data_IF_148979704423
#
_entry.id   IF_148979704423
#
_cell.length_a   1.000
_cell.length_b   1.000
_cell.length_c   1.000
_cell.angle_alpha   90.00
_cell.angle_beta   90.00
_cell.angle_gamma   90.00
#
_symmetry.space_group_name_H-M   'P 1'
#
loop_
_entity.id
_entity.type
_entity.pdbx_description
1 polymer ?
#
# COMPACT_ATOMS: atom_id res chain seq x y z
N UNK A 1 -13.06 7.01 11.44
CA UNK A 1 -12.95 5.55 12.01
C UNK A 1 -11.18 5.42 12.10
N UNK A 2 -11.81 4.74 13.10
CA UNK A 2 -9.92 4.69 14.13
C UNK A 2 -9.70 3.54 13.38
N UNK A 3 -8.50 4.18 12.60
CA UNK A 3 -7.03 3.18 11.57
C UNK A 3 -6.51 2.55 13.60
N UNK A 4 -6.46 1.20 13.60
CA UNK A 4 -5.32 1.17 14.46
C UNK A 4 -3.94 0.64 13.70
N UNK A 5 -2.76 1.33 14.17
CA UNK A 5 -1.55 1.19 13.38
C UNK A 5 -1.18 0.31 14.50
N UNK A 6 -0.64 -0.84 13.80
CA UNK A 6 0.24 -2.11 14.24
C UNK A 6 1.75 -1.91 14.21
N UNK A 7 2.44 -2.10 14.45
CA UNK A 7 3.91 -1.36 14.26
C UNK A 7 5.27 -2.17 15.23
N UNK A 8 6.08 -1.83 15.24
CA UNK A 8 7.21 -2.40 15.98
C UNK A 8 8.35 -1.03 15.94
N UNK A 9 8.39 -0.84 17.20
CA UNK A 9 8.92 0.59 17.73
C UNK A 9 8.26 2.01 16.51
N UNK A 10 7.67 2.68 17.60
CA UNK A 10 7.95 4.36 16.47
C UNK A 10 9.09 5.15 16.90
N UNK A 11 9.71 5.65 15.64
CA UNK A 11 10.25 6.80 15.98
C UNK A 11 9.78 7.98 16.71
N UNK A 12 10.19 8.87 18.01
CA UNK A 12 9.92 9.95 18.59
C UNK A 12 8.73 10.70 17.56
N UNK A 13 8.48 10.93 16.26
CA UNK A 13 7.94 11.74 15.43
C UNK A 13 6.15 10.92 15.17
N UNK A 14 6.38 9.63 15.34
CA UNK A 14 5.32 8.42 15.52
C UNK A 14 4.77 8.92 16.31
N UNK A 15 5.21 8.77 17.81
CA UNK A 15 4.43 8.47 19.03
C UNK A 15 4.18 10.18 19.40
N UNK A 16 4.62 10.81 18.89
CA UNK A 16 4.39 12.36 19.01
C UNK A 16 2.79 12.88 18.21
N UNK A 17 2.70 12.02 16.95
CA UNK A 17 1.87 11.74 16.49
C UNK A 17 0.69 11.24 16.57
N UNK A 18 0.77 9.78 17.16
CA UNK A 18 -0.27 9.04 18.12
C UNK A 18 -0.87 9.84 19.03
N UNK A 19 -0.20 10.46 20.14
CA UNK A 19 -0.65 11.76 21.25
C UNK A 19 -1.01 12.71 20.51
N UNK A 20 -0.94 13.32 19.80
CA UNK A 20 -1.48 14.59 19.21
C UNK A 20 -2.90 14.23 18.51
N UNK A 21 -3.31 13.05 18.10
CA UNK A 21 -4.40 12.57 17.48
C UNK A 21 -5.05 12.28 18.78
N UNK A 22 -4.75 11.50 19.37
CA UNK A 22 -5.34 10.50 20.91
C UNK A 22 -5.40 9.24 20.19
N UNK A 23 -4.69 8.85 19.22
CA UNK A 23 -4.37 7.24 18.28
C UNK A 23 -3.88 6.27 19.34
N UNK A 24 -4.44 5.46 19.37
CA UNK A 24 -3.83 3.73 19.86
C UNK A 24 -3.22 3.06 18.99
N UNK A 25 -2.27 2.51 19.23
CA UNK A 25 -1.32 1.25 18.44
C UNK A 25 -1.13 0.21 19.21
N UNK A 26 -0.70 -0.85 18.25
CA UNK A 26 -0.27 -1.69 19.01
C UNK A 26 0.97 -1.90 18.45
N UNK A 27 1.81 -1.49 19.76
CA UNK A 27 3.21 -1.72 19.16
C UNK A 27 4.52 -2.97 19.76
N UNK A 28 4.59 -3.54 19.25
CA UNK A 28 6.01 -5.07 19.31
C UNK A 28 6.51 -4.69 20.32
N UNK A 29 7.31 -3.62 20.92
CA UNK A 29 8.04 -3.07 22.11
C UNK A 29 7.64 -3.65 23.49
N UNK A 30 6.33 -2.81 23.23
CA UNK A 30 5.25 -3.21 24.24
C UNK A 30 4.49 -4.16 24.49
N UNK A 31 4.03 -4.88 23.51
CA UNK A 31 2.66 -6.29 24.23
C UNK A 31 3.73 -7.52 23.83
N UNK A 32 5.27 -7.05 23.43
CA UNK A 32 5.98 -8.64 22.91
C UNK A 32 5.68 -9.50 22.42
N UNK A 33 6.16 -10.77 23.04
CA UNK A 33 6.34 -12.37 22.33
C UNK A 33 4.30 -12.27 22.37
N UNK A 34 3.47 -11.29 23.26
CA UNK A 34 2.10 -11.63 23.39
C UNK A 34 1.60 -12.00 21.73
N UNK A 35 1.97 -10.59 20.92
CA UNK A 35 1.40 -10.82 19.74
C UNK A 35 2.36 -10.96 18.60
N UNK A 36 3.69 -10.35 18.77
CA UNK A 36 4.87 -10.59 17.93
C UNK A 36 5.72 -12.20 18.00
N UNK A 37 6.07 -12.49 16.73
CA UNK A 37 7.20 -14.26 17.12
C UNK A 37 8.55 -12.84 16.27
N UNK A 38 9.95 -12.43 16.15
CA UNK A 38 10.99 -12.79 15.92
C UNK A 38 11.59 -13.82 15.16
N UNK A 39 11.42 -13.57 14.01
CA UNK A 39 12.47 -14.49 13.58
C UNK A 39 13.71 -14.07 13.31
N UNK A 40 13.90 -14.93 14.04
CA UNK A 40 16.13 -14.33 14.02
C UNK A 40 17.11 -15.35 13.40
N UNK A 41 16.37 -16.17 12.19
CA UNK A 41 17.70 -16.86 11.34
C UNK A 41 17.70 -15.79 10.34
N UNK A 42 17.55 -15.11 10.12
CA UNK A 42 18.05 -13.34 9.10
C UNK A 42 18.81 -12.77 10.17
N UNK A 43 20.02 -12.81 9.94
CA UNK A 43 21.20 -12.35 10.96
C UNK A 43 21.28 -10.50 10.72
N UNK A 44 20.41 -9.88 10.12
CA UNK A 44 21.33 -8.46 8.79
C UNK A 44 19.78 -7.36 9.13
N UNK A 45 18.75 -7.98 9.08
CA UNK A 45 17.42 -7.92 9.58
C UNK A 45 16.11 -8.73 10.31
N UNK A 46 16.24 -8.44 11.30
CA UNK A 46 15.56 -9.41 12.19
C UNK A 46 13.86 -9.22 12.11
N UNK A 47 13.21 -10.39 11.92
CA UNK A 47 12.06 -10.31 10.58
C UNK A 47 10.75 -10.62 12.02
N UNK A 48 10.37 -9.44 12.25
CA UNK A 48 8.76 -9.86 12.69
C UNK A 48 7.69 -10.51 12.47
N UNK A 49 6.72 -11.20 12.89
CA UNK A 49 5.56 -11.64 12.50
C UNK A 49 4.52 -11.66 13.12
N UNK A 50 3.35 -10.97 13.20
CA UNK A 50 2.18 -11.43 13.48
C UNK A 50 1.30 -12.33 13.36
N UNK A 51 -0.15 -12.31 13.55
CA UNK A 51 -1.29 -12.65 12.70
C UNK A 51 -2.37 -12.50 13.83
N UNK A 52 -3.33 -12.85 12.60
CA UNK A 52 -5.03 -12.13 13.06
C UNK A 52 -5.47 -12.27 14.48
N UNK A 53 -5.10 -13.93 14.62
CA UNK A 53 -5.51 -14.19 15.94
C UNK A 53 -4.89 -13.46 17.08
N UNK A 54 -3.40 -13.15 17.15
CA UNK A 54 -3.16 -12.57 17.79
C UNK A 54 -2.85 -11.44 18.29
N UNK A 55 -2.98 -10.71 17.40
CA UNK A 55 -3.64 -9.32 17.62
C UNK A 55 -4.58 -9.10 17.77
N UNK A 56 -5.57 -10.07 17.90
CA UNK A 56 -7.45 -9.95 18.67
C UNK A 56 -7.16 -10.75 19.44
N UNK A 57 -5.93 -11.26 20.30
CA UNK A 57 -6.11 -11.08 21.84
C UNK A 57 -5.90 -10.42 22.50
N UNK A 58 -4.39 -9.40 22.13
CA UNK A 58 -3.76 -8.46 22.58
C UNK A 58 -5.03 -7.25 22.67
N UNK A 59 -5.64 -6.68 21.51
CA UNK A 59 -6.62 -6.02 21.51
C UNK A 59 -8.18 -6.08 22.67
N UNK A 60 -8.25 -7.18 22.85
CA UNK A 60 -9.08 -7.92 23.51
C UNK A 60 -8.83 -7.35 24.88
N UNK A 61 -7.29 -7.55 25.59
CA UNK A 61 -6.66 -7.71 26.63
C UNK A 61 -6.28 -5.78 27.02
N UNK A 62 -6.66 -4.89 25.84
CA UNK A 62 -6.24 -3.18 26.04
C UNK A 62 -7.85 -2.67 25.93
N UNK A 63 -8.24 -3.91 26.07
CA UNK A 63 -10.32 -3.63 26.18
C UNK A 63 -10.64 -2.31 24.88
N UNK A 64 -10.23 -2.67 23.57
CA UNK A 64 -9.97 -1.41 22.46
C UNK A 64 -11.04 -2.31 21.63
N UNK A 65 -11.40 -3.71 21.46
CA UNK A 65 -12.24 -4.28 21.05
C UNK A 65 -14.23 -3.75 21.02
N UNK A 66 -14.00 -3.54 22.03
CA UNK A 66 -15.95 -3.51 22.31
C UNK A 66 -16.28 -2.94 21.65
N UNK A 67 -15.78 -1.71 20.86
CA UNK A 67 -16.67 -0.60 19.86
C UNK A 67 -17.01 -1.17 18.33
N UNK A 68 -15.75 -1.86 18.14
CA UNK A 68 -15.74 -2.64 16.76
C UNK A 68 -17.08 -3.43 16.62
N UNK A 69 -16.73 -4.77 17.45
CA UNK A 69 -17.43 -6.00 17.41
C UNK A 69 -19.14 -5.69 17.84
N UNK A 70 -19.65 -5.00 18.67
CA UNK A 70 -20.80 -4.73 19.63
C UNK A 70 -21.49 -3.98 17.90
N UNK A 71 -20.94 -3.12 16.67
CA UNK A 71 -21.95 -2.87 15.60
C UNK A 71 -21.96 -4.02 14.75
N UNK A 72 -20.92 -4.49 14.98
CA UNK A 72 -21.26 -6.08 13.29
C UNK A 72 -22.17 -7.04 14.12
N UNK A 73 -22.22 -7.22 15.67
CA UNK A 73 -23.06 -8.15 16.21
C UNK A 73 -24.40 -7.66 16.03
N UNK A 74 -24.56 -6.37 16.17
CA UNK A 74 -25.77 -5.94 16.33
C UNK A 74 -26.90 -6.07 14.45
N UNK A 75 -25.88 -5.53 13.42
CA UNK A 75 -26.33 -5.76 12.29
C UNK A 75 -26.83 -7.67 11.84
N UNK A 76 -26.03 -8.43 12.48
CA UNK A 76 -26.42 -9.98 11.98
C UNK A 76 -27.87 -10.58 13.31
N UNK A 77 -27.73 -10.20 14.31
CA UNK A 77 -28.98 -10.71 15.12
C UNK A 77 -29.91 -9.44 14.46
N UNK A 78 -30.46 -8.65 14.22
CA UNK A 78 -31.34 -7.61 13.72
C UNK A 78 -32.07 -8.65 12.86
N UNK A 79 -31.53 -9.18 11.82
CA UNK A 79 -32.02 -9.54 10.57
C UNK A 79 -33.24 -11.02 10.93
N UNK A 80 -33.47 -11.48 12.32
CA UNK A 80 -34.33 -12.44 12.68
C UNK A 80 -35.54 -12.20 13.06
N UNK A 81 -35.91 -10.59 13.33
CA UNK A 81 -37.24 -10.21 14.12
C UNK A 81 -37.39 -8.92 13.06
N UNK A 82 -38.90 -9.36 12.66
CA UNK A 82 -39.66 -8.16 12.01
C UNK A 82 -39.68 -6.94 12.63
N UNK A 83 -40.00 -6.39 11.31
CA UNK A 83 -40.56 -4.53 11.21
C UNK A 83 -40.63 -3.94 12.10
N UNK A 84 -39.31 -3.08 12.19
CA UNK A 84 -39.46 -1.79 13.14
C UNK A 84 -38.66 -0.51 12.55
N UNK A 85 -39.19 0.07 11.97
CA UNK A 85 -38.88 1.76 11.11
C UNK A 85 -37.41 1.98 12.11
N UNK A 86 -36.58 1.47 11.59
CA UNK A 86 -35.13 1.85 12.22
C UNK A 86 -34.89 3.23 11.27
N UNK A 87 -34.28 4.12 12.33
CA UNK A 87 -33.63 4.90 12.05
C UNK A 87 -31.84 4.36 11.09
N UNK A 88 -32.04 4.38 10.06
CA UNK A 88 -30.88 4.29 9.43
C UNK A 88 -29.23 4.75 10.44
N UNK A 89 -28.68 3.97 11.11
CA UNK A 89 -27.60 4.34 11.15
C UNK A 89 -26.70 4.75 10.19
N UNK A 90 -26.15 6.12 10.24
CA UNK A 90 -25.43 6.26 9.07
C UNK A 90 -24.14 5.51 8.50
N UNK A 91 -24.18 4.45 7.62
CA UNK A 91 -23.23 3.62 7.29
C UNK A 91 -21.71 4.70 6.84
N UNK A 92 -21.25 4.61 7.60
CA UNK A 92 -19.69 5.79 7.40
C UNK A 92 -19.14 4.72 5.91
N UNK A 93 -19.13 5.49 5.03
CA UNK A 93 -18.49 4.86 3.82
C UNK A 93 -16.91 5.67 3.78
N UNK A 94 -16.23 4.74 4.16
CA UNK A 94 -15.13 5.16 4.08
C UNK A 94 -14.03 5.17 1.99
N UNK A 95 -14.19 6.26 1.29
CA UNK A 95 -13.76 6.51 0.52
C UNK A 95 -12.11 5.30 0.05
N UNK A 96 -12.76 4.72 -1.24
CA UNK A 96 -11.11 3.86 -1.52
C UNK A 96 -9.99 4.86 -1.53
N UNK A 97 -8.80 4.48 -1.00
CA UNK A 97 -7.57 5.05 -1.44
C UNK A 97 -7.52 5.18 -2.87
N UNK A 98 -7.41 3.66 -3.33
CA UNK A 98 -7.25 3.83 -4.74
C UNK A 98 -8.76 3.76 -5.66
N UNK A 99 -9.12 4.66 -6.46
CA UNK A 99 -10.41 4.64 -6.92
C UNK A 99 -10.17 3.38 -8.26
N UNK A 100 -11.12 2.71 -8.02
CA UNK A 100 -10.70 1.50 -9.32
C UNK A 100 -12.24 1.12 -9.72
N UNK A 101 -12.04 0.12 -10.86
CA UNK A 101 -13.18 -0.05 -11.80
C UNK A 101 -13.14 -1.46 -12.00
N UNK A 102 -14.25 -2.11 -12.72
CA UNK A 102 -14.45 -3.62 -13.32
C UNK A 102 -14.15 -3.29 -14.81
N UNK A 103 -14.56 -2.26 -15.16
CA UNK A 103 -14.49 -1.64 -16.31
C UNK A 103 -14.04 -0.29 -16.95
N UNK A 104 -13.56 0.02 -17.47
CA UNK A 104 -13.09 1.63 -17.54
C UNK A 104 -12.33 2.02 -18.82
N UNK A 105 -12.58 3.40 -18.95
CA UNK A 105 -11.42 3.65 -19.52
C UNK A 105 -9.92 3.64 -19.30
N UNK A 106 -8.62 3.22 -20.38
CA UNK A 106 -7.45 3.26 -20.70
C UNK A 106 -7.41 4.30 -20.63
N UNK A 107 -6.34 4.90 -20.06
CA UNK A 107 -5.45 6.15 -20.16
C UNK A 107 -4.93 6.05 -22.04
N UNK A 108 -5.02 6.73 -23.17
CA UNK A 108 -5.34 7.09 -24.39
C UNK A 108 -3.21 6.61 -24.59
N UNK A 109 -3.20 5.52 -25.06
CA UNK A 109 -2.70 5.26 -26.84
C UNK A 109 -0.94 5.74 -26.38
N UNK A 110 -0.34 5.62 -25.87
CA UNK A 110 1.05 5.26 -25.86
C UNK A 110 1.88 4.38 -24.77
N UNK A 111 0.94 3.42 -24.05
CA UNK A 111 1.23 2.49 -23.31
C UNK A 111 2.48 1.54 -24.20
N UNK A 112 3.49 1.34 -23.36
CA UNK A 112 4.66 1.11 -23.86
C UNK A 112 4.58 -0.01 -23.16
N UNK A 113 4.89 -1.22 -23.89
CA UNK A 113 5.03 -2.60 -23.38
C UNK A 113 6.37 -2.77 -21.98
N UNK A 114 6.05 -3.30 -21.09
CA UNK A 114 6.41 -3.04 -19.87
C UNK A 114 6.55 -4.57 -19.11
N UNK A 115 7.97 -4.68 -18.95
CA UNK A 115 7.84 -6.79 -18.59
C UNK A 115 8.50 -6.31 -17.68
N UNK A 116 9.63 -6.36 -17.18
CA UNK A 116 10.75 -6.12 -16.21
C UNK A 116 10.86 -4.47 -15.57
N UNK A 117 10.10 -4.50 -14.38
CA UNK A 117 10.47 -3.48 -13.54
C UNK A 117 11.25 -3.14 -11.99
N UNK A 118 11.97 -2.42 -11.76
CA UNK A 118 12.65 -2.51 -10.56
C UNK A 118 12.63 -1.22 -9.86
N UNK A 119 12.37 -0.94 -9.04
CA UNK A 119 12.29 -0.16 -8.04
C UNK A 119 13.02 -0.16 -6.77
N UNK A 120 14.18 1.08 -6.81
CA UNK A 120 15.17 1.19 -5.96
C UNK A 120 14.60 2.30 -4.64
N UNK A 121 14.70 1.96 -3.43
CA UNK A 121 14.36 2.38 -2.31
C UNK A 121 15.36 2.99 -1.80
N UNK A 122 16.69 2.68 -1.93
CA UNK A 122 17.88 3.13 -1.13
C UNK A 122 19.05 1.63 -1.52
N UNK A 123 20.14 2.36 -1.16
CA UNK A 123 21.36 1.34 -1.72
C UNK A 123 21.65 -0.18 -1.75
N UNK A 124 20.83 -1.27 -0.40
CA UNK A 124 20.54 -2.30 -0.50
C UNK A 124 18.77 -2.46 -0.34
N UNK A 125 17.75 -1.81 -0.74
CA UNK A 125 16.71 -1.88 -0.51
C UNK A 125 15.81 -1.71 -1.95
N UNK A 126 15.45 -2.79 -2.85
CA UNK A 126 15.08 -2.89 -4.16
C UNK A 126 13.81 -3.47 -4.17
N UNK A 127 12.97 -3.33 -4.99
CA UNK A 127 11.99 -4.57 -4.92
C UNK A 127 11.50 -5.24 -6.98
N UNK A 128 12.06 -5.96 -7.45
CA UNK A 128 11.42 -6.33 -8.68
C UNK A 128 10.28 -6.44 -9.02
N UNK A 129 9.78 -6.73 -10.09
CA UNK A 129 8.39 -7.28 -10.46
C UNK A 129 8.85 -7.93 -12.79
N UNK A 130 8.44 -8.88 -12.70
CA UNK A 130 8.33 -9.59 -14.00
C UNK A 130 6.28 -9.44 -14.51
N UNK A 131 6.24 -9.20 -15.32
CA UNK A 131 4.98 -9.31 -15.97
C UNK A 131 4.96 -10.97 -16.13
N UNK A 132 3.81 -11.44 -16.21
CA UNK A 132 3.82 -12.98 -16.44
C UNK A 132 2.56 -12.76 -17.19
N UNK A 133 2.84 -13.05 -18.37
CA UNK A 133 1.24 -13.07 -18.84
C UNK A 133 0.04 -13.84 -19.39
N UNK A 134 0.79 -15.28 -18.72
CA UNK A 134 0.04 -16.31 -18.36
C UNK A 134 -1.08 -15.93 -17.21
N UNK A 135 -0.62 -15.63 -16.15
CA UNK A 135 -1.73 -15.00 -15.18
C UNK A 135 -2.11 -14.13 -15.09
N UNK A 136 -1.53 -12.55 -16.38
CA UNK A 136 -1.98 -11.14 -16.60
C UNK A 136 -1.42 -10.67 -15.16
N UNK A 137 -0.34 -11.04 -14.58
CA UNK A 137 0.04 -9.93 -13.22
C UNK A 137 1.70 -10.00 -13.41
N UNK A 138 2.01 -8.68 -12.36
CA UNK A 138 3.21 -8.43 -11.87
C UNK A 138 3.59 -9.42 -10.91
N UNK A 139 4.91 -10.33 -11.12
CA UNK A 139 4.89 -11.40 -10.19
C UNK A 139 6.33 -10.87 -9.53
N UNK A 140 6.29 -10.28 -7.92
CA UNK A 140 6.91 -9.78 -6.79
C UNK A 140 8.37 -10.61 -6.74
N UNK A 141 9.36 -9.49 -7.23
CA UNK A 141 10.83 -10.44 -6.86
C UNK A 141 11.88 -9.60 -6.12
N UNK A 142 12.30 -10.00 -5.10
CA UNK A 142 13.19 -9.51 -4.45
C UNK A 142 14.43 -8.64 -4.82
N UNK A 143 15.43 -7.83 -4.20
CA UNK A 143 16.58 -7.23 -4.74
C UNK A 143 17.49 -8.40 -5.42
N UNK A 144 17.63 -9.41 -5.31
CA UNK A 144 18.45 -10.32 -5.83
C UNK A 144 17.92 -11.45 -6.64
N UNK A 145 16.64 -11.22 -7.26
CA UNK A 145 16.13 -11.45 -8.60
C UNK A 145 14.83 -12.97 -7.87
N UNK A 146 15.70 -13.05 -6.39
CA UNK A 146 14.39 -14.33 -5.97
C UNK A 146 13.10 -14.14 -6.14
N UNK A 147 11.92 -14.65 -5.97
CA UNK A 147 10.53 -14.78 -6.21
C UNK A 147 10.37 -14.27 -4.43
N UNK A 148 9.11 -13.25 -4.40
CA UNK A 148 8.33 -13.03 -3.15
C UNK A 148 7.29 -13.85 -2.71
N UNK A 149 8.12 -14.71 -2.23
CA UNK A 149 6.43 -15.81 -1.23
C UNK A 149 6.31 -15.47 -0.66
N UNK A 150 4.93 -15.67 -0.54
CA UNK A 150 3.68 -15.79 0.79
C UNK A 150 4.09 -17.13 1.60
N UNK A 151 4.27 -16.70 3.14
CA UNK A 151 5.00 -17.64 3.81
C UNK A 151 3.72 -18.91 4.47
N UNK A 152 2.27 -18.97 3.60
CA UNK A 152 1.66 -19.48 4.42
C UNK A 152 1.37 -20.74 3.35
N UNK A 153 1.28 -20.43 1.84
CA UNK A 153 0.63 -20.98 0.98
C UNK A 153 2.20 -21.17 0.03
N UNK A 154 3.30 -20.34 0.01
CA UNK A 154 4.31 -20.53 -0.83
C UNK A 154 4.21 -20.02 -2.48
N UNK A 155 3.27 -19.31 -2.57
CA UNK A 155 2.51 -18.79 -3.89
C UNK A 155 3.40 -17.44 -3.96
N UNK A 156 3.93 -17.14 -5.03
CA UNK A 156 4.47 -15.87 -5.71
C UNK A 156 3.75 -14.74 -5.41
N UNK A 157 3.49 -13.48 -5.11
CA UNK A 157 3.22 -12.45 -4.44
C UNK A 157 3.11 -12.00 -5.86
N UNK A 158 1.98 -11.69 -6.42
CA UNK A 158 1.46 -11.01 -7.64
C UNK A 158 0.47 -9.66 -7.54
N UNK A 159 0.87 -8.81 -8.38
CA UNK A 159 0.07 -7.48 -8.55
C UNK A 159 -0.73 -7.48 -10.20
N UNK A 160 -2.04 -6.59 -9.99
CA UNK A 160 -2.52 -6.27 -11.20
C UNK A 160 -1.81 -5.01 -11.45
N UNK A 161 -2.09 -4.23 -10.82
CA UNK A 161 -1.77 -2.71 -10.77
C UNK A 161 -0.65 -2.62 -10.34
N UNK A 162 0.54 -2.00 -10.63
CA UNK A 162 1.32 -1.40 -10.10
C UNK A 162 1.80 0.30 -10.41
N UNK A 163 1.82 1.04 -9.28
CA UNK A 163 1.55 2.58 -9.00
C UNK A 163 2.76 2.91 -8.49
N UNK A 164 3.59 3.18 -9.42
CA UNK A 164 4.50 3.93 -8.59
C UNK A 164 4.81 5.62 -9.15
N UNK A 165 4.46 6.31 -7.40
CA UNK A 165 4.71 7.97 -7.51
C UNK A 165 4.94 7.87 -7.44
N UNK A 166 5.90 9.06 -7.96
CA UNK A 166 7.05 10.36 -7.74
C UNK A 166 6.48 11.45 -6.78
N UNK A 167 7.03 11.67 -5.63
CA UNK A 167 6.36 12.73 -4.78
C UNK A 167 7.57 13.27 -4.21
N UNK A 168 7.63 14.80 -4.35
CA UNK A 168 8.77 15.70 -3.75
C UNK A 168 8.76 15.20 -2.26
N UNK A 169 9.69 15.26 -1.54
CA UNK A 169 9.93 14.73 -0.17
C UNK A 169 11.15 15.85 0.29
N UNK A 170 11.29 16.15 1.71
CA UNK A 170 12.05 16.30 2.76
C UNK A 170 12.51 15.77 3.64
N UNK A 171 14.00 15.52 4.11
CA UNK A 171 14.15 14.94 5.60
C UNK A 171 13.84 15.57 6.85
N UNK A 172 12.80 15.62 7.66
CA UNK A 172 12.70 15.81 8.99
C UNK A 172 13.91 15.79 9.62
N UNK A 173 13.15 16.51 10.74
CA UNK A 173 14.57 17.05 11.83
C UNK A 173 15.80 16.09 11.94
N UNK A 174 15.47 14.95 12.10
CA UNK A 174 16.80 13.68 12.44
C UNK A 174 18.02 13.35 11.88
N UNK A 175 17.25 14.31 9.99
CA UNK A 175 18.12 14.03 9.11
C UNK A 175 18.06 12.60 8.39
N UNK A 176 17.23 11.80 8.66
CA UNK A 176 17.10 10.44 8.31
C UNK A 176 15.67 9.77 7.38
N UNK A 177 14.66 10.31 8.11
CA UNK A 177 13.29 9.84 7.90
C UNK A 177 12.97 11.51 7.04
N UNK A 178 12.12 10.61 5.63
CA UNK A 178 11.73 11.33 5.17
C UNK A 178 10.18 11.24 4.89
N UNK A 179 9.74 12.59 5.10
CA UNK A 179 8.34 13.05 4.81
C UNK A 179 8.02 13.27 3.46
N UNK A 180 7.10 12.71 2.67
CA UNK A 180 6.73 12.94 1.51
C UNK A 180 4.75 13.83 1.41
N UNK A 181 5.36 14.59 0.39
CA UNK A 181 4.59 15.50 0.02
C UNK A 181 3.08 14.82 -0.74
N UNK A 182 2.16 14.21 -0.68
CA UNK A 182 1.03 13.43 -0.97
C UNK A 182 -0.26 14.29 -1.50
N UNK A 183 0.48 15.76 -1.53
CA UNK A 183 -0.56 16.20 -2.26
C UNK A 183 -1.41 16.30 -3.94
N UNK A 184 0.07 15.94 -4.40
CA UNK A 184 0.19 16.00 -5.94
C UNK A 184 1.97 15.30 -6.26
N UNK A 185 1.45 14.41 -7.39
CA UNK A 185 3.28 14.26 -8.11
C UNK A 185 2.62 13.62 -9.51
N UNK A 186 3.71 13.27 -10.60
CA UNK A 186 3.49 12.23 -11.16
C UNK A 186 4.05 10.85 -10.88
N UNK A 187 3.91 10.18 -11.76
CA UNK A 187 4.14 8.80 -11.83
C UNK A 187 3.84 7.63 -13.15
N UNK A 188 3.62 6.82 -12.52
CA UNK A 188 3.49 5.42 -13.50
C UNK A 188 2.52 4.39 -13.15
N UNK A 189 1.42 4.10 -14.41
CA UNK A 189 0.74 2.59 -14.07
C UNK A 189 0.89 1.77 -14.64
N UNK A 190 1.38 0.42 -14.37
CA UNK A 190 1.69 -0.49 -15.17
C UNK A 190 0.06 -1.31 -14.75
N UNK A 191 -0.15 -1.99 -16.25
CA UNK A 191 -1.23 -3.17 -15.86
C UNK A 191 -0.74 -3.87 -17.12
N UNK A 192 -1.71 -4.95 -17.08
CA UNK A 192 -1.54 -6.03 -18.31
C UNK A 192 -0.18 -5.99 -19.08
N UNK A 193 0.93 -5.76 -18.61
CA UNK A 193 2.12 -5.53 -19.29
C UNK A 193 2.94 -4.54 -19.83
N UNK A 194 1.43 -3.66 -19.54
CA UNK A 194 2.01 -1.97 -20.46
C UNK A 194 2.18 -1.08 -19.25
N UNK A 195 2.74 0.09 -19.95
CA UNK A 195 2.72 1.05 -18.94
C UNK A 195 2.41 2.41 -19.30
N UNK A 196 2.01 3.74 -18.53
CA UNK A 196 0.98 4.55 -18.84
C UNK A 196 1.75 5.76 -17.70
N UNK A 197 2.78 6.95 -18.33
CA UNK A 197 2.41 7.53 -17.57
C UNK A 197 1.35 8.28 -16.83
N UNK A 198 1.39 9.18 -15.76
CA UNK A 198 0.18 9.62 -15.33
C UNK A 198 0.25 10.81 -14.36
N UNK A 199 -0.58 11.69 -13.87
CA UNK A 199 -0.38 12.66 -12.48
C UNK A 199 -1.24 12.11 -11.87
N UNK A 200 -1.13 12.24 -10.35
CA UNK A 200 -2.14 12.36 -9.35
C UNK A 200 -2.31 13.69 -8.38
N UNK A 201 -3.18 13.48 -7.76
CA UNK A 201 -3.65 14.46 -6.91
C UNK A 201 -4.00 13.62 -5.33
N UNK A 202 -3.67 14.07 -4.32
CA UNK A 202 -4.96 13.20 -3.12
C UNK A 202 -5.43 14.48 -2.57
N UNK A 203 -7.01 13.92 -2.63
CA UNK A 203 -7.84 15.23 -1.97
C UNK A 203 -7.72 14.70 -0.48
N UNK A 204 -8.80 15.77 0.37
CA UNK A 204 -8.79 15.74 2.03
C UNK A 204 -9.32 14.41 2.41
N UNK A 205 -10.25 13.96 1.75
CA UNK A 205 -10.89 12.82 1.92
C UNK A 205 -9.87 11.18 1.93
N UNK A 206 -8.42 11.55 1.63
CA UNK A 206 -6.77 10.70 1.42
C UNK A 206 -7.13 10.14 0.06
N UNK A 207 -8.48 10.55 -0.48
CA UNK A 207 -8.34 9.27 -1.83
C UNK A 207 -7.64 9.88 -3.18
N UNK A 208 -6.77 9.26 -3.85
CA UNK A 208 -5.97 9.51 -4.80
C UNK A 208 -6.81 9.56 -5.87
N UNK A 209 -6.47 10.35 -6.66
CA UNK A 209 -6.92 11.10 -8.36
C UNK A 209 -5.79 10.63 -9.24
N UNK A 210 -6.00 9.89 -10.68
CA UNK A 210 -5.16 9.49 -11.37
C UNK A 210 -5.69 10.29 -12.91
N UNK A 211 -4.63 10.93 -13.26
CA UNK A 211 -4.71 11.55 -14.55
C UNK A 211 -3.67 11.14 -16.12
N UNK A 212 -4.69 11.09 -17.18
CA UNK A 212 -3.59 10.73 -18.26
C UNK A 212 -2.57 11.83 -18.67
N UNK A 213 -1.97 11.40 -19.76
CA UNK A 213 -0.76 12.34 -20.26
C UNK A 213 -1.87 14.07 -20.71
N UNK A 214 -2.91 14.08 -21.00
CA UNK A 214 -4.00 14.83 -21.82
C UNK A 214 -4.51 15.32 -20.42
N UNK A 215 -4.45 14.86 -19.05
CA UNK A 215 -4.87 15.66 -18.12
C UNK A 215 -6.20 14.94 -17.75
N UNK A 216 -7.02 14.15 -18.54
CA UNK A 216 -8.10 13.44 -18.22
C UNK A 216 -8.55 12.36 -17.41
N UNK A 217 -9.43 12.32 -16.24
CA UNK A 217 -9.11 11.03 -15.05
C UNK A 217 -9.32 9.93 -15.57
N UNK A 218 -8.95 9.10 -14.93
CA UNK A 218 -9.20 7.70 -15.06
C UNK A 218 -8.96 7.10 -13.71
N UNK A 219 -9.70 5.73 -13.68
CA UNK A 219 -9.64 4.85 -13.08
C UNK A 219 -8.37 3.52 -12.62
N UNK A 220 -8.36 3.03 -12.30
CA UNK A 220 -7.26 2.04 -12.00
C UNK A 220 -7.93 0.73 -12.67
N UNK A 221 -8.09 -0.28 -13.30
CA UNK A 221 -8.77 -1.59 -13.30
C UNK A 221 -9.07 -1.93 -11.95
N UNK A 222 -10.07 -3.38 -11.87
CA UNK A 222 -10.39 -3.79 -10.36
C UNK A 222 -9.04 -4.87 -10.48
N UNK A 223 -8.28 -4.67 -9.04
CA UNK A 223 -7.00 -6.26 -9.04
C UNK A 223 -6.80 -5.54 -7.81
N UNK A 224 -5.75 -6.47 -7.02
CA UNK A 224 -4.73 -6.42 -6.35
C UNK A 224 -3.72 -5.15 -7.01
N UNK A 225 -3.31 -4.11 -6.20
CA UNK A 225 -2.55 -2.68 -6.47
C UNK A 225 -1.29 -2.86 -5.39
N UNK A 226 -0.08 -2.74 -5.75
CA UNK A 226 1.12 -2.39 -5.53
C UNK A 226 1.42 -0.85 -5.36
N UNK A 227 1.21 -0.18 -4.64
CA UNK A 227 1.79 1.19 -5.00
C UNK A 227 2.91 1.39 -3.90
N UNK A 228 3.99 2.28 -4.33
CA UNK A 228 5.68 2.99 -4.24
C UNK A 228 5.43 4.07 -4.63
N UNK A 229 6.18 4.93 -3.13
CA UNK A 229 6.21 6.25 -3.35
C UNK A 229 7.61 6.32 -3.78
N UNK A 230 8.65 7.36 -4.18
CA UNK A 230 9.55 7.28 -4.89
C UNK A 230 10.00 8.74 -4.84
N UNK A 231 11.01 9.19 -4.58
CA UNK A 231 11.47 10.80 -4.24
C UNK A 231 13.25 10.37 -5.07
N UNK A 232 13.56 11.61 -5.81
CA UNK A 232 15.01 12.13 -6.12
C UNK A 232 15.62 12.59 -5.01
N UNK A 233 15.06 13.03 -3.88
CA UNK A 233 16.17 13.45 -2.77
C UNK A 233 16.96 12.50 -2.41
N UNK A 234 16.91 11.14 -2.14
CA UNK A 234 17.21 9.85 -1.82
C UNK A 234 17.99 8.73 -2.73
N UNK A 235 17.77 9.28 -4.44
CA UNK A 235 18.31 8.66 -5.05
C UNK A 235 17.69 7.66 -5.44
N UNK A 236 16.60 7.58 -5.11
CA UNK A 236 15.10 6.52 -5.40
C UNK A 236 15.16 6.27 -6.70
N UNK A 237 14.87 5.28 -7.37
CA UNK A 237 14.91 5.32 -8.96
C UNK A 237 14.14 4.11 -9.48
N UNK A 238 13.48 4.45 -10.42
CA UNK A 238 12.60 3.26 -11.59
C UNK A 238 13.01 2.97 -12.64
N UNK A 239 13.27 1.57 -12.93
CA UNK A 239 13.66 1.26 -13.94
C UNK A 239 12.84 0.22 -14.49
N UNK A 240 12.40 0.59 -16.02
CA UNK A 240 11.43 -0.52 -16.58
C UNK A 240 11.93 -0.94 -18.04
N UNK A 241 12.01 -2.20 -18.18
CA UNK A 241 12.14 -2.48 -19.81
C UNK A 241 11.26 -3.55 -20.24
N UNK A 242 11.28 -3.34 -21.77
CA UNK A 242 10.29 -4.25 -22.71
C UNK A 242 10.86 -5.52 -22.73
N UNK A 243 10.42 -6.69 -23.47
CA UNK A 243 10.19 -7.72 -23.63
C UNK A 243 12.07 -8.06 -24.18
N UNK A 244 12.41 -7.12 -25.28
CA UNK A 244 13.24 -7.19 -25.36
C UNK A 244 14.49 -6.35 -24.76
N UNK A 245 14.63 -6.10 -23.03
CA UNK A 245 15.42 -5.41 -22.59
C UNK A 245 15.86 -3.99 -22.79
N UNK A 246 14.92 -3.37 -23.72
CA UNK A 246 15.33 -2.09 -24.25
C UNK A 246 14.56 -1.14 -22.48
N UNK A 247 15.12 -0.69 -22.37
CA UNK A 247 14.99 0.79 -21.18
C UNK A 247 13.91 1.67 -21.60
N UNK A 248 12.82 1.62 -20.93
CA UNK A 248 11.83 2.92 -21.21
C UNK A 248 11.73 4.06 -20.43
N UNK A 249 11.89 5.15 -20.81
CA UNK A 249 12.10 6.13 -20.24
C UNK A 249 10.88 6.73 -19.49
N UNK A 250 10.42 6.08 -17.92
CA UNK A 250 9.50 6.63 -17.47
C UNK A 250 10.17 8.05 -17.33
N UNK A 251 8.74 8.90 -17.02
CA UNK A 251 9.19 10.32 -16.62
C UNK A 251 10.01 10.50 -15.23
N UNK A 252 10.91 11.05 -15.44
CA UNK A 252 11.57 11.52 -13.99
C UNK A 252 10.33 12.48 -12.89
N UNK A 253 10.62 12.05 -11.92
CA UNK A 253 10.25 13.37 -10.94
C UNK A 253 10.00 14.71 -11.37
N UNK A 254 9.59 15.60 -11.64
CA UNK A 254 9.58 17.02 -11.77
C UNK A 254 10.29 17.58 -10.43
#
# INVERSE_FOLDING_TARGET
QQVLPVQRGGGAFDQNYLDYYSLRAVDALEVGTNAFTCDTTWTSHPLWRTSGNALAGVLRSLNISSALSESRLTDAASSAAGESESEASPTLSVPPLLPQQTEGRLPDASAADAVHIQVQFGADNATGFVYDAASGTYKMLHADGTPQLDANNSQQAGFDNLLILFSASSLRDDGLTLDYDLSMGGGVWLNGGHLWTLTWTQGSDSTFAFYDADGRPFNLLAGRSYLALVSSLTGQELTVTNSAGEALTAASAP
#
